data_IF_023178901363
#
_entry.id   IF_023178901363
#
_cell.length_a   1.000
_cell.length_b   1.000
_cell.length_c   1.000
_cell.angle_alpha   90.00
_cell.angle_beta   90.00
_cell.angle_gamma   90.00
#
_symmetry.space_group_name_H-M   'P 1'
#
loop_
_entity.id
_entity.type
_entity.pdbx_description
1 polymer ?
#
# COMPACT_ATOMS: atom_id res chain seq x y z
N UNK A 1 23.52 -7.81 14.71
CA UNK A 1 22.50 -7.49 15.05
C UNK A 1 21.58 -6.08 14.91
N UNK A 2 22.94 -5.11 14.62
CA UNK A 2 22.38 -3.58 14.15
C UNK A 2 21.90 -3.80 12.86
N UNK A 3 22.42 -4.21 12.07
CA UNK A 3 22.03 -4.59 10.42
C UNK A 3 20.63 -5.23 10.34
N UNK A 4 20.35 -6.47 10.93
CA UNK A 4 19.11 -6.96 10.91
C UNK A 4 17.91 -6.20 11.53
N UNK A 5 18.27 -5.13 12.71
CA UNK A 5 17.34 -3.70 13.14
C UNK A 5 16.89 -3.32 12.23
N UNK A 6 17.94 -2.71 11.28
CA UNK A 6 17.62 -1.89 10.21
C UNK A 6 17.14 -2.56 9.09
N UNK A 7 17.17 -3.39 8.96
CA UNK A 7 16.27 -4.45 7.65
C UNK A 7 15.18 -4.54 8.42
N UNK A 8 14.73 -4.88 9.25
CA UNK A 8 13.13 -5.22 9.89
C UNK A 8 12.66 -3.63 9.86
N UNK A 9 13.84 -2.52 10.47
CA UNK A 9 12.47 -1.06 10.46
C UNK A 9 12.62 -0.63 9.28
N UNK A 10 13.01 -1.15 7.74
CA UNK A 10 12.77 -0.31 6.83
C UNK A 10 11.47 -1.11 6.05
N UNK A 11 11.64 -3.00 6.54
CA UNK A 11 10.51 -3.47 5.96
C UNK A 11 9.08 -2.91 6.81
N UNK A 12 9.60 -2.78 7.90
CA UNK A 12 8.54 -2.20 8.74
C UNK A 12 8.13 -0.84 8.53
N UNK A 13 8.54 0.02 7.43
CA UNK A 13 8.28 1.38 7.20
C UNK A 13 7.93 1.12 5.70
N UNK A 14 7.78 0.02 4.92
CA UNK A 14 7.53 -0.23 3.38
C UNK A 14 6.52 -0.93 3.93
N UNK A 15 6.01 -1.63 4.93
CA UNK A 15 4.52 -2.21 4.94
C UNK A 15 3.53 -1.33 5.16
N UNK A 16 3.82 -0.23 6.34
CA UNK A 16 3.46 0.57 7.49
C UNK A 16 2.75 1.66 6.32
N UNK A 17 3.22 2.32 5.26
CA UNK A 17 3.21 3.64 4.79
C UNK A 17 2.72 3.07 3.95
N UNK A 18 2.37 2.27 2.74
CA UNK A 18 1.00 1.96 1.90
C UNK A 18 -0.19 1.44 3.17
N UNK A 19 0.02 1.07 3.54
CA UNK A 19 -1.26 0.63 4.57
C UNK A 19 -1.53 2.04 5.30
N UNK A 20 -0.89 2.82 5.69
CA UNK A 20 -1.25 4.23 6.30
C UNK A 20 -2.19 5.10 5.31
N UNK A 21 -1.24 5.15 3.90
CA UNK A 21 -1.75 5.57 3.18
C UNK A 21 -3.21 5.46 2.60
N UNK A 22 -3.12 3.64 2.53
CA UNK A 22 -4.56 3.24 2.48
C UNK A 22 -5.70 3.70 3.70
N UNK A 23 -5.24 3.93 4.48
CA UNK A 23 -6.67 4.00 5.49
C UNK A 23 -7.03 5.50 5.17
N UNK A 24 -5.98 6.09 5.03
CA UNK A 24 -6.16 8.08 4.51
C UNK A 24 -7.07 8.16 3.42
N UNK A 25 -6.59 7.45 2.47
CA UNK A 25 -7.53 7.53 1.37
C UNK A 25 -8.63 6.74 1.62
N UNK A 26 -9.00 5.79 2.34
CA UNK A 26 -10.54 4.88 2.71
C UNK A 26 -11.21 6.40 3.53
N UNK A 27 -10.33 7.04 4.13
CA UNK A 27 -11.59 7.84 4.92
C UNK A 27 -10.94 9.63 3.97
N UNK A 28 -10.56 9.52 3.35
CA UNK A 28 -10.77 10.77 2.31
C UNK A 28 -12.27 10.72 1.80
N UNK A 29 -12.40 9.08 0.95
CA UNK A 29 -13.59 8.98 0.21
C UNK A 29 -14.91 8.77 1.18
N UNK A 30 -14.47 8.18 2.39
CA UNK A 30 -15.63 8.73 3.22
C UNK A 30 -16.58 10.19 2.70
N UNK A 31 -15.34 10.90 2.81
CA UNK A 31 -16.30 12.37 2.73
C UNK A 31 -16.56 12.42 1.22
N UNK A 32 -16.11 11.84 0.36
CA UNK A 32 -17.12 12.16 -1.21
C UNK A 32 -17.76 10.91 -1.41
N UNK A 33 -18.99 10.75 -1.21
CA UNK A 33 -19.78 9.72 -1.08
C UNK A 33 -20.93 9.25 -1.91
N UNK A 34 -20.40 9.85 -3.50
CA UNK A 34 -20.79 9.61 -4.60
C UNK A 34 -20.30 9.19 -5.62
N UNK A 35 -19.02 9.02 -5.93
CA UNK A 35 -18.43 8.91 -7.19
C UNK A 35 -17.70 7.50 -7.75
N UNK A 36 -18.18 6.27 -6.98
CA UNK A 36 -17.36 5.41 -7.44
C UNK A 36 -18.12 3.70 -7.51
N UNK A 37 -19.43 3.85 -8.08
CA UNK A 37 -20.42 2.68 -7.44
C UNK A 37 -20.22 1.62 -8.90
N UNK A 38 -19.51 1.94 -10.16
CA UNK A 38 -19.64 1.01 -11.14
C UNK A 38 -18.61 0.43 -12.08
N UNK A 39 -17.67 0.88 -11.56
CA UNK A 39 -16.32 0.06 -12.41
C UNK A 39 -15.67 -1.01 -11.50
N UNK A 40 -15.07 -2.20 -12.32
CA UNK A 40 -13.93 -3.20 -12.24
C UNK A 40 -13.41 -2.56 -11.88
N UNK A 41 -13.18 -1.96 -10.50
CA UNK A 41 -11.85 -0.95 -9.97
C UNK A 41 -10.52 -1.61 -9.74
N UNK A 42 -10.22 -3.08 -9.94
CA UNK A 42 -9.05 -3.90 -9.53
C UNK A 42 -7.58 -2.68 -10.34
N UNK A 43 -7.72 -2.16 -11.62
CA UNK A 43 -6.81 -2.03 -11.99
C UNK A 43 -6.51 -0.47 -11.61
N UNK A 44 -7.94 0.50 -10.90
CA UNK A 44 -7.38 1.78 -10.43
C UNK A 44 -6.73 1.54 -9.33
N UNK A 45 -7.06 0.41 -8.65
CA UNK A 45 -6.15 0.56 -7.05
C UNK A 45 -5.06 0.32 -6.88
N UNK A 46 -4.39 -0.24 -8.24
CA UNK A 46 -2.70 -0.23 -8.72
C UNK A 46 -2.48 1.23 -9.13
N UNK A 47 -3.10 1.96 -9.73
CA UNK A 47 -2.60 2.97 -10.45
C UNK A 47 -3.00 4.23 -9.40
N UNK A 48 -4.21 4.45 -8.43
CA UNK A 48 -3.61 5.48 -7.13
C UNK A 48 -2.99 4.65 -6.34
N UNK A 49 -2.37 3.41 -6.19
CA UNK A 49 -1.10 3.33 -5.67
C UNK A 49 0.18 3.23 -6.25
N UNK A 50 0.38 3.64 -7.43
CA UNK A 50 1.64 3.78 -8.19
C UNK A 50 1.83 5.24 -8.08
N UNK A 51 0.80 6.24 -8.33
CA UNK A 51 0.26 7.66 -8.08
C UNK A 51 1.17 8.56 -6.24
N UNK A 52 0.40 7.92 -5.68
CA UNK A 52 1.03 7.92 -4.30
C UNK A 52 2.47 7.37 -4.40
N UNK A 53 2.77 6.24 -4.72
CA UNK A 53 4.00 5.77 -4.65
C UNK A 53 4.92 6.91 -5.14
N UNK A 54 4.44 7.31 -6.03
CA UNK A 54 5.54 8.29 -7.11
C UNK A 54 5.31 9.64 -6.43
N UNK A 55 4.31 9.99 -5.62
CA UNK A 55 3.98 11.06 -4.52
C UNK A 55 4.94 10.95 -3.24
N UNK A 56 5.49 9.90 -2.56
CA UNK A 56 5.93 9.28 -1.52
C UNK A 56 7.08 9.33 -1.99
N UNK A 57 8.19 9.67 -3.38
CA UNK A 57 9.26 9.65 -3.48
C UNK A 57 9.97 10.58 -3.55
N UNK A 58 9.24 12.11 -3.63
CA UNK A 58 9.23 13.30 -3.17
C UNK A 58 9.31 14.08 -1.64
N UNK A 59 8.45 12.94 -0.60
CA UNK A 59 8.37 13.05 0.64
C UNK A 59 9.61 11.97 1.29
N UNK A 60 9.70 11.73 1.07
CA UNK A 60 10.86 9.98 1.29
C UNK A 60 11.68 9.81 -0.13
N UNK A 61 13.04 10.41 -0.42
CA UNK A 61 13.76 10.66 -1.91
C UNK A 61 14.56 9.47 -1.06
N UNK A 62 14.78 8.60 -0.41
CA UNK A 62 15.76 7.38 -0.54
C UNK A 62 14.94 6.32 0.13
N UNK A 63 15.97 4.93 -0.66
CA UNK A 63 15.33 3.89 -0.61
C UNK A 63 15.94 3.39 0.74
N UNK A 64 14.93 2.92 1.31
CA UNK A 64 15.19 2.39 2.98
C UNK A 64 15.34 0.90 2.70
N UNK A 65 15.27 0.27 1.96
CA UNK A 65 16.21 -1.07 1.31
C UNK A 65 17.03 -0.72 0.62
N UNK A 66 17.97 -0.83 0.92
CA UNK A 66 19.58 -0.95 -0.38
C UNK A 66 19.78 -2.40 -0.84
N UNK A 67 19.49 -3.26 -0.07
CA UNK A 67 20.13 -4.51 -0.51
C UNK A 67 18.93 -5.26 -1.33
N UNK A 68 19.06 -6.02 -2.41
CA UNK A 68 18.50 -6.42 -3.81
C UNK A 68 17.59 -7.29 -3.51
N UNK A 69 17.99 -8.47 -2.81
CA UNK A 69 17.38 -9.29 -2.06
C UNK A 69 15.93 -9.15 -0.98
N UNK A 70 16.11 -7.95 -0.16
CA UNK A 70 15.53 -7.54 0.76
C UNK A 70 13.96 -6.55 0.23
N UNK A 71 15.00 -6.11 -1.25
CA UNK A 71 13.69 -5.79 -1.93
C UNK A 71 12.86 -6.36 -2.72
N UNK A 72 13.02 -7.71 -3.23
CA UNK A 72 12.73 -8.69 -3.96
C UNK A 72 11.63 -9.81 -2.88
N UNK A 73 11.87 -9.79 -1.70
CA UNK A 73 11.55 -9.88 -0.57
C UNK A 73 10.45 -9.03 -0.22
N UNK A 74 10.15 -7.66 0.09
CA UNK A 74 9.63 -6.64 0.50
C UNK A 74 8.42 -6.08 -1.06
N UNK A 75 8.43 -6.51 -2.46
CA UNK A 75 7.74 -6.45 -3.55
C UNK A 75 6.60 -7.65 -3.49
N UNK A 76 7.05 -8.38 -2.35
CA UNK A 76 6.27 -9.87 -2.66
C UNK A 76 5.15 -9.90 -1.35
N UNK A 77 6.31 -9.30 -0.26
CA UNK A 77 5.38 -9.68 1.20
C UNK A 77 4.39 -8.38 1.77
N UNK A 78 5.25 -7.53 1.12
CA UNK A 78 3.83 -6.36 1.77
C UNK A 78 2.82 -6.22 0.81
N UNK A 79 2.63 -6.42 -0.34
CA UNK A 79 1.43 -6.66 -1.10
C UNK A 79 0.14 -7.60 -0.63
N UNK A 80 1.06 -8.61 0.16
CA UNK A 80 0.28 -9.53 0.91
C UNK A 80 -0.22 -9.36 2.13
N UNK A 81 1.10 -8.85 2.77
CA UNK A 81 0.43 -8.17 4.54
C UNK A 81 -0.27 -7.25 4.78
N UNK A 82 -0.08 -6.54 3.18
CA UNK A 82 -1.31 -5.06 3.20
C UNK A 82 -2.80 -5.26 2.71
N UNK A 83 -2.69 -6.34 1.70
CA UNK A 83 -4.17 -6.96 1.40
C UNK A 83 -4.81 -7.72 2.62
N UNK A 84 -3.94 -8.70 3.39
CA UNK A 84 -4.69 -8.94 4.26
C UNK A 84 -4.89 -8.22 5.81
N UNK A 85 -4.27 -7.21 6.01
CA UNK A 85 -4.92 -6.27 7.59
C UNK A 85 -6.01 -5.58 6.94
N UNK A 86 -6.22 -4.80 5.31
CA UNK A 86 -7.20 -4.70 4.74
C UNK A 86 -8.33 -5.14 4.81
N UNK A 87 -8.18 -6.53 4.38
CA UNK A 87 -9.48 -7.94 4.84
C UNK A 87 -9.66 -8.16 5.86
N UNK A 88 -8.75 -7.72 6.76
CA UNK A 88 -9.39 -8.02 8.39
C UNK A 88 -9.91 -6.58 8.91
N UNK A 89 -9.52 -5.40 8.55
CA UNK A 89 -10.37 -4.17 8.60
C UNK A 89 -11.93 -4.14 8.43
N UNK A 90 -12.06 -4.66 6.41
CA UNK A 90 -13.45 -5.37 6.28
C UNK A 90 -14.50 -6.41 7.06
N UNK A 91 -13.19 -7.32 7.03
CA UNK A 91 -14.44 -8.06 7.85
C UNK A 91 -14.86 -7.97 9.57
N UNK A 92 -13.93 -6.61 9.93
CA UNK A 92 -14.27 -6.53 11.08
C UNK A 92 -15.28 -5.01 11.46
N UNK A 93 -15.53 -4.74 9.92
CA UNK A 93 -16.64 -3.58 9.45
C UNK A 93 -18.12 -3.95 9.77
N UNK A 94 -18.01 -5.53 8.60
CA UNK A 94 -18.92 -6.21 8.40
C UNK A 94 -19.64 -6.91 9.71
N UNK A 95 -18.86 -7.68 10.87
CA UNK A 95 -19.04 -7.96 11.61
C UNK A 95 -19.83 -6.27 12.73
N UNK A 96 -19.75 -5.10 12.36
CA UNK A 96 -20.38 -4.17 13.18
C UNK A 96 -21.44 -4.29 12.77
N UNK A 97 -21.58 -4.18 11.29
CA UNK A 97 -23.05 -4.13 10.86
C UNK A 97 -22.92 -2.29 9.93
N UNK A 98 -21.44 -2.35 9.44
CA UNK A 98 -21.15 -1.11 8.75
C UNK A 98 -21.04 -1.55 7.23
N UNK A 99 -21.28 -0.29 6.66
CA UNK A 99 -21.36 -0.45 5.35
C UNK A 99 -20.08 -1.19 4.99
N UNK A 100 -18.97 -2.07 4.25
CA UNK A 100 -17.87 -2.35 4.14
C UNK A 100 -18.06 -1.55 2.46
N UNK A 101 -16.83 -1.21 2.01
CA UNK A 101 -16.57 -0.15 1.20
C UNK A 101 -15.65 -1.53 0.11
N UNK A 102 -16.36 -1.64 -1.09
CA UNK A 102 -15.36 -2.42 -1.64
C UNK A 102 -13.87 -2.46 -2.09
N UNK A 103 -12.97 -1.29 -1.47
CA UNK A 103 -12.02 -1.26 -1.21
C UNK A 103 -11.04 -2.23 -0.31
N UNK A 104 -12.20 -2.76 0.51
CA UNK A 104 -11.48 -3.41 2.16
C UNK A 104 -11.65 -4.72 1.55
N UNK A 105 -10.96 -5.15 0.42
CA UNK A 105 -10.95 -6.86 0.35
C UNK A 105 -9.44 -6.92 -0.18
N UNK A 106 -9.18 -8.29 0.19
CA UNK A 106 -8.06 -8.02 -0.12
C UNK A 106 -7.03 -7.86 -1.68
N UNK A 107 -7.33 -8.31 -2.63
CA UNK A 107 -6.84 -7.91 -3.84
C UNK A 107 -6.79 -6.13 -3.97
N UNK A 108 -7.66 -5.47 -3.38
CA UNK A 108 -7.88 -4.17 -3.30
C UNK A 108 -6.35 -3.49 -2.55
N UNK A 109 -6.33 -3.68 -1.06
CA UNK A 109 -4.79 -3.61 -0.77
C UNK A 109 -3.88 -4.10 -1.26
N UNK A 110 -3.68 -5.34 -1.90
CA UNK A 110 -2.74 -6.40 -2.30
C UNK A 110 -2.38 -5.02 -3.69
N UNK A 111 -3.77 -5.23 -4.59
CA UNK A 111 -2.92 -4.44 -5.67
C UNK A 111 -2.79 -2.84 -5.37
N UNK A 112 -3.06 -2.34 -4.80
CA UNK A 112 -2.78 -0.72 -4.25
C UNK A 112 -1.08 -0.90 -3.73
N UNK A 113 -1.22 -1.29 -3.01
CA UNK A 113 0.18 -1.80 -2.62
C UNK A 113 1.69 -2.13 -3.27
N UNK A 114 1.18 -3.25 -3.75
CA UNK A 114 2.11 -3.10 -5.14
C UNK A 114 2.07 -2.50 -6.12
N UNK A 115 1.07 -1.41 -6.38
CA UNK A 115 1.37 -0.52 -7.65
C UNK A 115 2.36 0.64 -6.67
N UNK A 116 2.32 0.83 -5.51
CA UNK A 116 2.86 2.00 -4.76
C UNK A 116 4.02 1.39 -4.82
N UNK A 117 4.77 -0.03 -4.62
CA UNK A 117 6.43 -0.33 -4.26
C UNK A 117 6.84 0.14 -5.57
N UNK A 118 6.11 -0.63 -6.70
CA UNK A 118 6.59 -0.51 -7.99
C UNK A 118 6.65 0.37 -8.53
N UNK A 119 6.19 1.30 -8.51
CA UNK A 119 6.40 2.91 -8.86
C UNK A 119 7.42 3.62 -8.04
N UNK A 120 7.52 3.46 -6.60
CA UNK A 120 8.77 3.85 -6.24
C UNK A 120 9.87 3.27 -6.45
N UNK A 121 10.14 2.04 -6.31
CA UNK A 121 11.47 1.28 -6.89
C UNK A 121 12.21 1.52 -7.77
N UNK A 122 11.15 2.36 -9.10
CA UNK A 122 10.70 2.23 -10.78
C UNK A 122 11.89 3.83 -10.31
N UNK A 123 10.98 4.50 -9.89
CA UNK A 123 11.85 6.00 -9.65
C UNK A 123 12.97 6.31 -9.02
N UNK A 124 12.97 5.68 -7.44
CA UNK A 124 14.59 5.86 -7.06
C UNK A 124 15.69 4.65 -7.64
N UNK A 125 15.13 4.25 -8.61
CA UNK A 125 16.22 3.25 -8.90
C UNK A 125 17.01 4.26 -10.46
N UNK A 126 15.80 4.58 -11.23
CA UNK A 126 16.62 5.80 -12.22
C UNK A 126 17.26 6.93 -11.81
N UNK A 127 16.76 7.59 -10.43
CA UNK A 127 17.61 8.60 -9.44
C UNK A 127 18.86 8.40 -9.26
N UNK A 128 19.34 7.32 -9.19
CA UNK A 128 20.57 6.59 -8.54
C UNK A 128 21.46 5.83 -10.13
#
# INVERSE_FOLDING_TARGET
MTEFLLLAGSFLIEILLPSLVEIVLEVLVWFFPQGIERADKLPLWMLLGALLGWLSTYVLPYQVIGDTWALALNVMVAPIVCGFLIHMIGNNREKRKKVRFRFENFWGGALFSLGFIICRLFILHLDN
#
